data_IF_456480968048
#
_entry.id   IF_456480968048
#
_cell.length_a   1.000
_cell.length_b   1.000
_cell.length_c   1.000
_cell.angle_alpha   90.00
_cell.angle_beta   90.00
_cell.angle_gamma   90.00
#
_symmetry.space_group_name_H-M   'P 1'
#
loop_
_entity.id
_entity.type
_entity.pdbx_description
1 polymer ?
#
# COMPACT_ATOMS: atom_id res chain seq x y z
N UNK A 1 -8.52 6.54 -26.46
CA UNK A 1 -7.58 5.27 -26.31
C UNK A 1 -6.73 5.10 -25.13
N UNK A 2 -6.55 5.85 -24.40
CA UNK A 2 -5.95 6.88 -23.74
C UNK A 2 -5.84 6.37 -22.05
N UNK A 3 -5.59 5.11 -21.91
CA UNK A 3 -5.46 4.59 -20.68
C UNK A 3 -4.34 2.91 -20.29
N UNK A 4 -4.67 2.66 -21.68
CA UNK A 4 -3.28 1.58 -22.02
C UNK A 4 -1.95 1.98 -21.90
N UNK A 5 -1.26 0.69 -21.53
CA UNK A 5 -0.15 1.02 -20.99
C UNK A 5 0.96 -0.42 -21.60
N UNK A 6 1.64 -0.11 -22.06
CA UNK A 6 3.25 -1.16 -21.77
C UNK A 6 4.35 -0.82 -21.46
N UNK A 7 4.95 -1.14 -20.35
CA UNK A 7 6.42 -0.03 -19.65
C UNK A 7 7.19 -1.39 -20.00
N UNK A 8 8.51 -1.28 -20.62
CA UNK A 8 9.81 -2.01 -20.53
C UNK A 8 10.59 -1.47 -19.95
N UNK A 9 11.50 -1.90 -18.84
CA UNK A 9 12.31 -1.32 -18.07
C UNK A 9 13.60 -1.90 -18.14
N UNK A 10 14.57 -1.76 -18.86
CA UNK A 10 16.07 -1.93 -18.48
C UNK A 10 16.79 -1.69 -17.70
N UNK A 11 17.18 -2.43 -16.53
CA UNK A 11 18.27 -2.14 -15.60
C UNK A 11 20.09 -2.11 -15.94
N UNK A 12 20.88 -1.41 -16.18
CA UNK A 12 22.24 -1.45 -16.32
C UNK A 12 23.16 -1.21 -14.86
N UNK A 13 23.36 -1.83 -14.09
CA UNK A 13 24.79 -1.58 -12.83
C UNK A 13 25.56 -1.03 -13.70
N UNK A 14 26.07 0.43 -13.44
CA UNK A 14 27.66 0.87 -13.26
C UNK A 14 28.81 1.24 -12.34
N UNK A 15 27.94 0.31 -10.85
CA UNK A 15 29.01 0.56 -10.15
C UNK A 15 29.66 -0.69 -9.88
N UNK A 16 29.29 -1.71 -10.34
CA UNK A 16 29.84 -3.60 -10.38
C UNK A 16 28.62 -3.81 -9.16
N UNK A 17 28.09 -2.60 -8.36
CA UNK A 17 26.98 -3.72 -7.55
C UNK A 17 26.32 -4.59 -7.63
N UNK A 18 26.51 -5.97 -6.61
CA UNK A 18 25.33 -6.79 -7.04
C UNK A 18 24.41 -7.27 -5.78
N UNK A 19 23.51 -7.09 -5.71
CA UNK A 19 22.60 -7.49 -5.43
C UNK A 19 21.97 -9.06 -4.94
N UNK A 20 22.30 -9.84 -4.24
CA UNK A 20 22.24 -11.15 -4.45
C UNK A 20 20.65 -12.04 -4.14
N UNK A 21 19.82 -10.81 -3.77
CA UNK A 21 18.51 -10.97 -3.72
C UNK A 21 17.59 -10.95 -5.42
N UNK A 22 18.00 -9.49 -5.80
CA UNK A 22 17.04 -8.69 -7.06
C UNK A 22 18.32 -8.28 -8.09
N UNK A 23 18.17 -8.48 -9.22
CA UNK A 23 18.95 -7.60 -10.23
C UNK A 23 18.78 -8.01 -11.51
N UNK A 24 17.89 -7.66 -11.54
CA UNK A 24 17.00 -7.69 -13.39
C UNK A 24 17.78 -6.88 -14.25
N UNK A 25 18.14 -7.92 -15.24
CA UNK A 25 18.65 -6.93 -16.50
C UNK A 25 17.57 -6.35 -17.03
N UNK A 26 15.82 -6.32 -17.04
CA UNK A 26 14.52 -6.29 -17.20
C UNK A 26 13.53 -6.61 -16.69
N UNK A 27 12.87 -5.89 -16.84
CA UNK A 27 11.25 -6.29 -16.05
C UNK A 27 10.51 -5.65 -16.78
N UNK A 28 9.15 -6.31 -17.29
CA UNK A 28 7.39 -5.27 -18.04
C UNK A 28 6.73 -5.63 -17.52
N UNK A 29 5.75 -4.48 -17.71
CA UNK A 29 4.52 -4.57 -17.43
C UNK A 29 3.66 -3.84 -18.81
N UNK A 30 2.32 -4.35 -18.64
CA UNK A 30 1.30 -3.57 -19.29
C UNK A 30 -0.05 -3.69 -18.95
N UNK A 31 -1.19 -3.21 -19.14
CA UNK A 31 -2.55 -3.01 -18.50
C UNK A 31 -3.05 -1.78 -19.10
N UNK A 32 -4.66 -1.63 -18.82
CA UNK A 32 -5.06 -0.61 -18.20
C UNK A 32 -5.50 0.15 -17.17
N UNK A 33 -4.94 1.11 -17.09
CA UNK A 33 -4.81 1.96 -15.93
C UNK A 33 -5.56 3.38 -15.62
N UNK A 34 -6.88 3.54 -15.65
CA UNK A 34 -7.34 4.71 -15.64
C UNK A 34 -7.55 4.89 -13.81
N UNK A 35 -7.20 6.40 -13.97
CA UNK A 35 -6.99 6.84 -12.32
C UNK A 35 -8.39 7.64 -12.02
N UNK A 36 -9.29 7.75 -13.25
CA UNK A 36 -10.61 8.36 -12.89
C UNK A 36 -11.25 7.32 -11.67
N UNK A 37 -12.57 7.91 -11.05
CA UNK A 37 -13.07 7.44 -9.73
C UNK A 37 -13.94 6.21 -10.69
N UNK A 38 -14.54 5.38 -10.47
CA UNK A 38 -15.11 4.30 -10.56
C UNK A 38 -14.68 3.66 -11.87
N UNK A 39 -13.52 3.43 -12.10
CA UNK A 39 -12.66 2.80 -13.32
C UNK A 39 -12.21 1.39 -12.11
N UNK A 40 -12.14 0.32 -13.50
CA UNK A 40 -12.04 -0.57 -13.51
C UNK A 40 -10.64 -1.16 -13.94
N UNK A 41 -9.21 -1.17 -13.37
CA UNK A 41 -7.94 -1.30 -14.13
C UNK A 41 -7.60 -3.22 -14.20
N UNK A 42 -7.24 -3.33 -14.79
CA UNK A 42 -6.44 -4.69 -15.18
C UNK A 42 -4.68 -4.26 -15.23
N UNK A 43 -3.77 -5.09 -14.65
CA UNK A 43 -2.39 -5.19 -15.46
C UNK A 43 -1.92 -6.64 -15.51
N UNK A 44 -0.36 -6.91 -16.20
CA UNK A 44 0.18 -8.15 -16.04
C UNK A 44 1.76 -7.00 -15.68
N UNK A 45 2.02 -8.01 -15.07
CA UNK A 45 3.83 -7.59 -14.34
C UNK A 45 4.41 -8.71 -14.10
N UNK A 46 5.91 -8.92 -14.85
CA UNK A 46 6.76 -9.83 -14.57
C UNK A 46 7.60 -9.24 -13.93
N UNK A 47 7.99 -8.87 -12.83
CA UNK A 47 9.30 -8.79 -11.84
C UNK A 47 10.30 -10.10 -11.75
N UNK A 48 9.74 -10.88 -12.18
CA UNK A 48 11.23 -11.99 -12.00
C UNK A 48 12.37 -11.39 -12.58
N UNK A 49 13.41 -11.97 -11.81
CA UNK A 49 14.67 -12.12 -12.04
C UNK A 49 15.79 -12.19 -13.59
N UNK A 50 14.20 -11.39 -14.68
CA UNK A 50 14.75 -12.00 -15.72
C UNK A 50 16.71 -11.16 -16.39
N UNK A 51 17.40 -12.21 -16.53
CA UNK A 51 18.35 -11.86 -16.75
C UNK A 51 19.29 -12.35 -18.60
N UNK A 52 19.42 -11.59 -19.05
CA UNK A 52 19.62 -11.93 -20.84
C UNK A 52 20.87 -12.69 -20.78
N UNK A 53 21.52 -12.30 -20.17
CA UNK A 53 23.31 -12.80 -20.20
C UNK A 53 23.17 -14.40 -20.47
N UNK A 54 22.08 -14.81 -19.06
CA UNK A 54 21.82 -16.31 -18.31
C UNK A 54 21.36 -17.03 -19.14
N UNK A 55 20.08 -16.78 -20.65
CA UNK A 55 19.30 -17.26 -20.92
C UNK A 55 18.41 -17.37 -20.48
N UNK A 56 17.76 -16.70 -18.80
CA UNK A 56 17.09 -17.32 -18.15
C UNK A 56 15.95 -16.19 -18.02
N UNK A 57 15.50 -16.63 -18.84
CA UNK A 57 14.12 -15.35 -19.39
C UNK A 57 12.92 -16.29 -19.04
N UNK A 58 12.41 -15.36 -17.78
CA UNK A 58 11.13 -15.59 -17.14
C UNK A 58 9.96 -15.09 -18.14
N UNK A 59 9.13 -16.38 -18.67
CA UNK A 59 7.88 -16.23 -19.53
C UNK A 59 6.83 -15.69 -18.91
N UNK A 60 5.62 -15.83 -19.72
CA UNK A 60 3.88 -14.95 -18.90
C UNK A 60 3.72 -15.82 -17.67
N UNK A 61 4.29 -16.59 -17.48
CA UNK A 61 3.69 -17.91 -16.45
C UNK A 61 4.36 -17.78 -15.17
N UNK A 62 5.54 -16.93 -15.22
CA UNK A 62 5.89 -16.45 -14.08
C UNK A 62 5.99 -14.76 -13.35
N UNK A 63 4.72 -14.70 -14.49
CA UNK A 63 4.43 -13.00 -13.69
C UNK A 63 2.56 -12.88 -12.69
N UNK A 64 2.34 -11.82 -12.81
CA UNK A 64 1.19 -11.83 -11.91
C UNK A 64 0.74 -10.69 -12.94
N UNK A 65 -1.23 -11.61 -12.54
CA UNK A 65 -2.47 -10.26 -13.10
C UNK A 65 -2.88 -9.91 -12.22
N UNK A 66 -3.03 -8.70 -12.21
CA UNK A 66 -3.90 -8.16 -11.50
C UNK A 66 -5.07 -7.16 -12.19
N UNK A 67 -6.61 -7.56 -11.16
CA UNK A 67 -7.42 -6.77 -12.09
C UNK A 67 -8.07 -6.12 -10.51
N UNK A 68 -8.06 -4.41 -10.40
CA UNK A 68 -8.39 -3.60 -9.81
C UNK A 68 -9.79 -2.78 -10.14
N UNK A 69 -10.17 -1.82 -9.02
CA UNK A 69 -11.35 -1.15 -8.76
C UNK A 69 -11.16 -0.17 -7.89
N UNK A 70 -11.26 1.15 -8.54
CA UNK A 70 -11.18 2.52 -7.73
C UNK A 70 -12.52 3.30 -7.32
N UNK A 71 -12.83 3.59 -6.45
CA UNK A 71 -13.91 4.77 -6.20
C UNK A 71 -14.02 5.28 -5.16
N UNK A 72 -14.89 6.07 -4.85
CA UNK A 72 -14.81 7.17 -3.51
C UNK A 72 -16.21 6.92 -3.32
N UNK A 73 -16.23 7.34 -1.83
CA UNK A 73 -17.21 6.97 -0.84
C UNK A 73 -17.55 8.06 -0.53
N UNK A 74 -18.21 8.88 -0.21
CA UNK A 74 -19.01 9.91 0.74
C UNK A 74 -19.42 9.52 1.81
N UNK A 75 -19.55 10.31 2.96
CA UNK A 75 -20.07 9.67 3.69
C UNK A 75 -20.00 8.59 4.69
N UNK A 76 -19.00 8.46 4.71
CA UNK A 76 -18.73 7.21 5.39
C UNK A 76 -18.31 7.99 6.85
N UNK A 77 -19.03 8.51 8.05
CA UNK A 77 -18.54 8.95 9.15
C UNK A 77 -17.75 8.30 9.96
N UNK A 78 -16.23 8.70 10.25
CA UNK A 78 -15.66 8.58 11.28
C UNK A 78 -15.70 9.03 12.62
N UNK A 79 -16.20 8.45 13.55
CA UNK A 79 -17.06 8.99 14.65
C UNK A 79 -15.43 8.47 15.73
N UNK A 80 -14.83 9.75 16.18
CA UNK A 80 -13.92 9.91 16.72
C UNK A 80 -14.49 10.36 18.38
N UNK A 81 -13.88 9.02 19.06
CA UNK A 81 -14.51 9.14 20.60
C UNK A 81 -13.21 9.02 21.49
N UNK A 82 -12.78 10.70 21.69
CA UNK A 82 -11.92 10.63 22.89
C UNK A 82 -12.39 10.77 24.74
N UNK A 83 -11.32 10.11 24.88
CA UNK A 83 -11.73 9.72 26.50
C UNK A 83 -10.57 10.05 27.15
N UNK A 84 -10.47 11.08 27.98
CA UNK A 84 -9.87 11.60 28.89
C UNK A 84 -9.40 10.85 30.48
N UNK A 85 -8.56 10.12 30.35
CA UNK A 85 -8.67 8.72 31.60
C UNK A 85 -7.52 9.64 32.76
N UNK A 86 -7.93 10.36 33.31
CA UNK A 86 -7.14 11.12 34.11
C UNK A 86 -6.68 9.65 35.45
N UNK A 87 -5.36 9.91 36.31
CA UNK A 87 -4.59 9.16 37.34
C UNK A 87 -5.87 9.02 38.46
N UNK A 88 -5.15 8.21 39.04
CA UNK A 88 -5.97 7.94 40.65
C UNK A 88 -6.92 8.73 42.00
N UNK A 89 -7.72 9.01 41.87
CA UNK A 89 -8.72 9.91 43.03
C UNK A 89 -9.56 11.06 42.97
N UNK A 90 -10.22 11.05 41.49
CA UNK A 90 -11.15 11.97 41.80
C UNK A 90 -12.26 11.50 40.93
N UNK A 91 -13.33 11.61 41.56
CA UNK A 91 -14.97 11.49 40.63
C UNK A 91 -15.53 12.23 39.42
N UNK A 92 -15.83 12.23 38.32
CA UNK A 92 -15.62 13.07 37.10
C UNK A 92 -17.12 12.91 36.19
N UNK A 93 -17.26 14.03 35.78
CA UNK A 93 -17.97 14.61 34.75
C UNK A 93 -17.47 14.06 33.50
N UNK A 94 -17.88 13.06 32.53
CA UNK A 94 -17.61 12.61 31.27
C UNK A 94 -18.64 13.55 30.23
N UNK A 95 -17.57 14.06 29.57
CA UNK A 95 -18.23 14.54 28.51
C UNK A 95 -17.67 13.96 26.96
N UNK A 96 -18.56 13.07 27.02
CA UNK A 96 -18.53 12.50 25.10
C UNK A 96 -18.76 13.46 23.83
N UNK A 97 -18.22 13.63 23.13
CA UNK A 97 -18.34 14.69 21.70
C UNK A 97 -18.11 13.71 20.60
N UNK A 98 -19.33 13.69 19.44
CA UNK A 98 -18.93 12.92 18.38
C UNK A 98 -18.87 14.19 17.15
N UNK A 99 -17.90 14.14 16.47
CA UNK A 99 -18.00 14.90 15.41
C UNK A 99 -17.68 13.84 13.86
N UNK A 100 -18.81 14.31 12.97
CA UNK A 100 -18.06 13.37 11.36
C UNK A 100 -16.86 14.32 11.17
N UNK A 101 -15.82 13.49 10.86
CA UNK A 101 -14.43 14.34 10.14
C UNK A 101 -14.21 14.02 8.56
N UNK A 102 -15.37 13.74 8.01
CA UNK A 102 -14.97 12.75 6.32
C UNK A 102 -15.28 13.65 5.32
N UNK A 103 -14.29 14.51 4.53
CA UNK A 103 -14.59 15.08 3.59
C UNK A 103 -14.87 13.86 2.09
N UNK A 104 -13.89 12.98 2.05
CA UNK A 104 -14.38 11.70 1.36
C UNK A 104 -13.35 10.57 1.77
N UNK A 105 -13.50 9.64 1.40
CA UNK A 105 -12.58 8.35 1.54
C UNK A 105 -12.20 7.71 0.34
N UNK A 106 -11.65 7.75 -0.30
CA UNK A 106 -11.14 6.19 -1.60
C UNK A 106 -10.86 5.38 -1.03
N UNK A 107 -11.63 4.52 -2.34
CA UNK A 107 -11.15 2.79 -1.80
C UNK A 107 -10.68 2.06 -3.29
N UNK A 108 -10.06 1.69 -2.83
CA UNK A 108 -8.79 0.54 -3.81
C UNK A 108 -9.22 -1.03 -3.22
N UNK A 109 -10.09 -1.78 -4.48
CA UNK A 109 -9.72 -3.37 -4.27
C UNK A 109 -9.56 -4.11 -5.55
N UNK A 110 -8.42 -4.36 -5.15
CA UNK A 110 -7.37 -5.39 -6.25
C UNK A 110 -7.67 -6.77 -5.84
N UNK A 111 -7.32 -7.70 -6.92
CA UNK A 111 -6.96 -9.35 -7.23
C UNK A 111 -6.07 -9.40 -7.89
N UNK A 112 -4.82 -9.90 -7.15
CA UNK A 112 -3.97 -10.38 -7.71
C UNK A 112 -3.49 -11.82 -7.61
N UNK A 113 -3.72 -12.62 -9.31
CA UNK A 113 -2.66 -13.79 -8.82
C UNK A 113 -1.80 -14.28 -9.61
N UNK A 114 -0.70 -14.83 -8.60
CA UNK A 114 0.85 -15.00 -8.89
C UNK A 114 0.91 -16.51 -9.00
N UNK A 115 1.15 -16.50 -10.80
CA UNK A 115 1.12 -17.83 -11.26
C UNK A 115 2.63 -18.81 -10.68
N UNK A 116 3.34 -17.86 -10.48
CA UNK A 116 5.11 -18.93 -9.89
C UNK A 116 4.95 -19.28 -8.88
N UNK A 117 4.22 -19.27 -7.24
CA UNK A 117 3.93 -19.44 -6.42
C UNK A 117 2.28 -20.30 -6.42
N UNK A 118 1.69 -19.91 -7.26
CA UNK A 118 0.20 -20.44 -7.28
C UNK A 118 -0.71 -19.62 -5.96
N UNK A 119 -0.79 -18.13 -5.62
CA UNK A 119 -0.76 -17.53 -5.01
C UNK A 119 -1.66 -16.68 -5.47
N UNK A 120 -2.89 -16.43 -4.69
CA UNK A 120 -4.11 -15.05 -4.65
C UNK A 120 -3.86 -14.48 -3.64
N UNK A 121 -3.82 -13.03 -3.81
CA UNK A 121 -3.92 -12.06 -2.95
C UNK A 121 -4.74 -11.18 -2.96
N UNK A 122 -5.92 -10.66 -2.02
CA UNK A 122 -6.99 -9.84 -2.23
C UNK A 122 -6.16 -8.27 -1.76
N UNK A 123 -6.28 -6.78 -2.09
CA UNK A 123 -6.00 -6.28 -1.53
C UNK A 123 -6.89 -4.96 -1.26
N UNK A 124 -6.97 -4.60 0.10
CA UNK A 124 -8.53 -3.58 0.16
C UNK A 124 -8.03 -2.76 1.26
N UNK A 125 -7.81 -1.58 -0.07
CA UNK A 125 -7.00 -0.29 0.48
C UNK A 125 -8.16 1.03 1.19
N UNK A 126 -8.13 1.73 1.96
CA UNK A 126 -9.01 2.98 1.98
C UNK A 126 -7.92 4.23 2.27
N UNK A 127 -8.47 5.36 1.94
CA UNK A 127 -7.83 6.68 2.45
C UNK A 127 -9.19 7.75 2.35
N UNK A 128 -8.57 8.25 3.58
CA UNK A 128 -9.99 9.38 3.97
C UNK A 128 -9.07 10.31 4.53
N UNK A 129 -9.33 11.61 4.15
CA UNK A 129 -9.31 12.84 5.17
C UNK A 129 -10.03 13.32 5.82
N UNK A 130 -9.53 13.59 7.11
CA UNK A 130 -10.31 13.79 8.52
C UNK A 130 -10.23 15.39 8.71
N UNK A 131 -9.28 15.98 8.38
CA UNK A 131 -9.39 17.53 8.73
C UNK A 131 -8.44 18.05 7.91
N UNK A 132 -8.66 18.80 6.71
CA UNK A 132 -8.67 19.26 5.73
C UNK A 132 -7.50 18.65 4.62
N UNK A 133 -5.68 18.86 5.37
CA UNK A 133 -5.13 17.69 4.77
C UNK A 133 -4.44 16.45 5.33
N UNK A 134 -5.22 16.67 6.61
CA UNK A 134 -4.63 15.67 7.04
C UNK A 134 -5.64 14.17 6.95
N UNK A 135 -4.47 13.12 6.75
CA UNK A 135 -5.17 11.84 6.10
C UNK A 135 -4.90 10.82 7.09
N UNK A 136 -5.75 9.54 6.71
CA UNK A 136 -5.11 8.25 7.42
C UNK A 136 -5.43 7.13 6.39
N UNK A 137 -4.86 6.42 6.15
CA UNK A 137 -4.88 5.59 5.03
C UNK A 137 -4.37 3.97 5.74
N UNK A 138 -5.07 2.75 5.36
CA UNK A 138 -4.94 1.09 5.41
C UNK A 138 -5.31 0.77 4.86
N UNK A 139 -3.89 -0.46 4.86
CA UNK A 139 -4.79 -1.46 3.50
C UNK A 139 -4.51 -2.90 4.17
N UNK A 140 -5.29 -4.08 3.59
CA UNK A 140 -5.27 -5.49 3.93
C UNK A 140 -5.34 -5.74 2.97
N UNK A 141 -4.03 -7.00 3.20
CA UNK A 141 -3.87 -8.17 2.51
C UNK A 141 -4.42 -9.57 2.59
N UNK A 142 -5.11 -10.13 1.48
CA UNK A 142 -5.97 -11.13 2.12
C UNK A 142 -5.24 -12.56 1.53
N UNK A 143 -4.45 -13.45 2.01
CA UNK A 143 -3.72 -14.20 0.76
C UNK A 143 -4.35 -15.70 0.80
N UNK A 144 -4.48 -16.28 -0.14
CA UNK A 144 -5.62 -17.58 -0.63
C UNK A 144 -4.53 -18.62 0.11
N UNK A 145 -3.65 -18.88 0.54
CA UNK A 145 -2.67 -19.85 1.52
C UNK A 145 -1.50 -19.11 1.83
N UNK A 146 -1.44 -19.07 3.29
CA UNK A 146 -0.61 -17.96 4.24
C UNK A 146 1.12 -18.89 4.12
N UNK A 147 0.92 -20.14 3.45
CA UNK A 147 2.30 -21.40 3.87
C UNK A 147 3.42 -20.50 2.67
N UNK A 148 2.62 -19.79 1.62
CA UNK A 148 2.96 -19.25 0.48
C UNK A 148 3.53 -17.92 0.86
N UNK A 149 2.89 -17.48 1.73
CA UNK A 149 3.03 -15.91 2.14
C UNK A 149 4.66 -15.43 2.64
N UNK A 150 5.55 -14.79 1.97
CA UNK A 150 7.09 -14.63 2.01
C UNK A 150 6.90 -13.58 3.60
N UNK A 151 8.23 -13.60 3.80
CA UNK A 151 8.28 -12.85 5.09
C UNK A 151 8.53 -11.07 4.74
N UNK A 152 8.71 -11.13 3.39
CA UNK A 152 8.73 -9.25 3.28
C UNK A 152 6.69 -9.57 3.36
N UNK A 153 5.89 -9.76 3.08
CA UNK A 153 4.63 -9.61 2.56
C UNK A 153 4.35 -9.25 3.82
N UNK A 154 3.16 -8.05 4.00
CA UNK A 154 2.06 -7.63 5.04
C UNK A 154 1.09 -8.10 5.09
N UNK A 155 0.38 -8.74 5.86
CA UNK A 155 -1.26 -8.77 6.33
C UNK A 155 -2.09 -7.75 6.57
N UNK A 156 -1.51 -6.07 6.36
CA UNK A 156 -1.46 -4.96 6.65
C UNK A 156 -0.73 -3.93 6.42
N UNK A 157 -1.34 -2.59 5.92
CA UNK A 157 -0.06 -1.28 6.36
C UNK A 157 -1.21 0.02 6.68
N UNK A 158 -0.83 0.14 7.13
CA UNK A 158 -1.07 1.85 7.40
C UNK A 158 -0.48 3.33 7.50
N UNK A 159 -0.73 3.96 7.05
CA UNK A 159 -0.25 5.36 6.93
C UNK A 159 -1.06 6.58 7.56
N UNK A 160 -0.53 7.79 7.80
CA UNK A 160 -1.34 9.06 8.50
C UNK A 160 -0.74 10.02 8.07
N UNK A 161 -1.06 11.35 8.12
CA UNK A 161 -0.44 12.91 7.83
C UNK A 161 -0.38 13.70 7.39
N UNK A 162 -0.15 14.45 6.88
CA UNK A 162 -0.41 15.72 6.12
C UNK A 162 -0.28 15.67 4.83
N UNK A 163 -0.75 15.79 4.12
CA UNK A 163 -0.47 15.77 2.48
C UNK A 163 -0.64 17.19 1.56
N UNK A 164 0.38 17.86 1.67
CA UNK A 164 0.13 18.58 0.58
C UNK A 164 0.80 18.91 -0.42
N UNK A 165 -0.08 18.98 -1.72
CA UNK A 165 0.65 18.36 -3.39
C UNK A 165 0.83 19.64 -3.74
N UNK A 166 0.70 20.92 -3.60
CA UNK A 166 1.06 22.24 -4.40
C UNK A 166 2.53 22.68 -4.02
N UNK A 167 2.91 23.32 -5.09
CA UNK A 167 4.43 23.91 -5.01
C UNK A 167 4.57 24.57 -3.45
N UNK A 168 6.16 24.42 -3.29
CA UNK A 168 6.59 25.06 -2.20
C UNK A 168 5.84 24.65 -1.06
N UNK A 169 4.92 23.51 -0.74
CA UNK A 169 4.33 23.41 0.95
C UNK A 169 4.87 21.79 0.98
N UNK A 170 4.90 21.82 2.61
CA UNK A 170 5.67 20.58 3.39
C UNK A 170 4.36 19.99 3.58
N UNK A 171 4.70 18.42 3.59
CA UNK A 171 4.11 17.10 3.73
C UNK A 171 4.86 16.53 4.88
N UNK A 172 3.92 15.93 5.61
CA UNK A 172 4.79 14.98 6.60
C UNK A 172 3.70 13.86 6.56
N UNK A 173 4.27 12.37 6.40
CA UNK A 173 3.92 11.32 6.52
C UNK A 173 4.22 10.20 7.58
N UNK A 174 3.71 9.73 8.83
CA UNK A 174 4.17 8.36 9.25
C UNK A 174 3.53 7.52 8.25
N UNK A 175 4.61 6.02 8.23
CA UNK A 175 4.56 5.16 7.14
C UNK A 175 4.73 3.83 7.86
N UNK A 176 4.36 2.96 7.97
CA UNK A 176 4.67 1.96 8.27
C UNK A 176 5.71 0.57 7.00
N UNK A 177 6.64 1.23 6.57
CA UNK A 177 7.51 0.88 5.42
C UNK A 177 8.79 0.16 5.98
N UNK A 178 8.73 -0.98 5.00
CA UNK A 178 9.66 -1.93 5.38
C UNK A 178 9.72 -2.94 6.86
N UNK A 179 8.88 -2.96 7.21
CA UNK A 179 8.84 -4.06 8.04
C UNK A 179 7.37 -4.46 8.27
N UNK A 180 7.13 -5.96 7.75
CA UNK A 180 6.18 -6.89 7.46
C UNK A 180 4.95 -6.61 8.79
N UNK A 181 4.17 -6.43 8.37
CA UNK A 181 2.65 -6.47 9.63
C UNK A 181 1.90 -7.49 9.89
N UNK A 182 1.96 -8.49 10.63
CA UNK A 182 1.01 -9.76 10.91
C UNK A 182 -0.06 -9.04 11.70
N UNK A 183 -0.88 -10.12 11.29
CA UNK A 183 -2.52 -9.72 12.46
C UNK A 183 -1.58 -10.28 14.24
N UNK A 184 -2.28 -10.02 15.38
CA UNK A 184 -2.58 -10.01 16.54
C UNK A 184 -2.62 -11.66 16.94
N UNK A 185 -3.16 -12.00 16.10
CA UNK A 185 -3.42 -14.12 15.97
C UNK A 185 -2.32 -14.80 15.52
N UNK A 186 -1.42 -13.86 14.90
CA UNK A 186 -0.03 -14.95 14.07
C UNK A 186 0.96 -14.74 15.24
N UNK A 187 2.05 -16.26 15.38
CA UNK A 187 3.43 -16.26 15.94
C UNK A 187 3.89 -15.54 15.70
N UNK A 188 4.37 -15.04 14.42
CA UNK A 188 5.24 -14.30 13.94
C UNK A 188 5.22 -12.54 14.62
N UNK A 189 6.29 -12.13 15.38
CA UNK A 189 6.34 -11.02 15.72
C UNK A 189 6.04 -10.03 15.29
N UNK A 190 5.24 -9.04 15.70
CA UNK A 190 4.72 -7.77 15.09
C UNK A 190 5.63 -6.84 14.99
N UNK A 191 5.78 -5.84 14.05
CA UNK A 191 6.84 -4.97 14.03
C UNK A 191 6.22 -3.56 15.20
N UNK A 192 6.67 -3.13 15.56
CA UNK A 192 6.57 -2.03 16.32
C UNK A 192 6.48 -1.15 15.91
N UNK A 193 5.00 0.11 16.46
CA UNK A 193 4.71 1.27 16.09
C UNK A 193 6.37 1.89 15.61
N UNK A 194 7.24 1.88 16.73
CA UNK A 194 8.63 2.54 16.56
C UNK A 194 9.16 2.08 15.38
N UNK A 195 8.82 0.74 14.44
CA UNK A 195 9.69 0.46 13.04
C UNK A 195 9.24 1.55 12.24
N UNK A 196 7.86 2.22 11.96
CA UNK A 196 8.19 2.72 11.23
C UNK A 196 8.80 4.58 10.90
N UNK A 197 8.42 4.71 9.73
CA UNK A 197 9.14 5.72 9.06
C UNK A 197 8.04 6.81 9.03
N UNK A 198 9.06 8.23 9.55
CA UNK A 198 8.53 9.56 9.00
C UNK A 198 9.16 10.25 7.39
N UNK A 199 8.33 10.65 7.15
CA UNK A 199 8.94 10.97 5.73
C UNK A 199 8.53 12.73 5.69
N UNK A 200 9.38 13.45 5.31
CA UNK A 200 9.25 14.79 5.07
C UNK A 200 9.36 15.41 3.67
N UNK A 201 8.47 15.90 2.57
CA UNK A 201 8.32 16.11 1.23
C UNK A 201 8.18 17.36 0.73
N UNK A 202 8.98 18.32 0.35
CA UNK A 202 8.08 19.43 -0.75
C UNK A 202 8.46 19.13 -1.95
N UNK A 203 7.22 20.04 -2.81
CA UNK A 203 7.45 19.90 -4.12
C UNK A 203 8.00 21.36 -4.48
N UNK A 204 8.67 21.30 -5.47
CA UNK A 204 9.45 22.70 -6.57
C UNK A 204 8.70 22.97 -7.40
#
# INVERSE_FOLDING_TARGET
MDYLYFTLTTMWDVNGYKNPYYQPDYYYTFGYSDYHQNTWGFSYSNYKNNIISKNNLYGFKDGTWEINYKTKVKDIDFIAKATYVPSENKKFLSLTGYTPLNDYTSIYIGYEHYFHIKQNKITISAKSFLYDKFFVSGTIFLYSNLDNQTDLESDYSYSFGWEDNRPYHLSIKYAQEYSPTRWPWREEKYPAFSSGKISISMKF
#
